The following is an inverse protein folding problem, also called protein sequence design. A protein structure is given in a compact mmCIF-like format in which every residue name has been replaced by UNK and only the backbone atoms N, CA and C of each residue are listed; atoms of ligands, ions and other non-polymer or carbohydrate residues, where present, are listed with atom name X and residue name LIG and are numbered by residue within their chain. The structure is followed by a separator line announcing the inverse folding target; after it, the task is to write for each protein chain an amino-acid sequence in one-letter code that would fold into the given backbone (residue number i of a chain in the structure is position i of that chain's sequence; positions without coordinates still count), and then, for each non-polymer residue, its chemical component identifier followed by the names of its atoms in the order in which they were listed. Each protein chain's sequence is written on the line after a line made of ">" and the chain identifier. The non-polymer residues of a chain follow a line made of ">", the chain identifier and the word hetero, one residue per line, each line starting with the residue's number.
data_IF_652759726344
#
_entry.id   IF_652759726344
#
_cell.length_a   1.000
_cell.length_b   1.000
_cell.length_c   1.000
_cell.angle_alpha   90.00
_cell.angle_beta   90.00
_cell.angle_gamma   90.00
#
_symmetry.space_group_name_H-M   'P 1'
#
loop_
_entity.id
_entity.type
_entity.pdbx_description
1 polymer ?
#
# COMPACT_ATOMS: atom_id res chain seq x y z
N UNK A 1 -16.16 7.17 -13.17
CA UNK A 1 -15.38 6.73 -12.23
C UNK A 1 -16.19 6.27 -11.00
N UNK A 2 -16.14 4.60 -11.42
CA UNK A 2 -17.27 3.29 -10.41
C UNK A 2 -16.64 3.63 -9.11
N UNK A 3 -17.69 4.03 -8.10
CA UNK A 3 -17.77 3.77 -6.98
C UNK A 3 -16.71 2.34 -5.88
N UNK A 4 -16.66 1.61 -7.11
CA UNK A 4 -16.12 0.40 -6.53
C UNK A 4 -13.82 0.44 -6.64
N UNK A 5 -13.29 1.78 -7.09
CA UNK A 5 -12.28 1.71 -7.72
C UNK A 5 -11.34 2.82 -6.43
N UNK A 6 -12.98 3.87 -5.89
CA UNK A 6 -12.31 4.86 -4.79
C UNK A 6 -12.23 3.85 -3.18
N UNK A 7 -12.77 2.92 -3.73
CA UNK A 7 -13.52 2.15 -2.01
C UNK A 7 -12.14 0.85 -2.00
N UNK A 8 -11.63 0.54 -2.81
CA UNK A 8 -10.73 -0.70 -3.12
C UNK A 8 -8.94 0.46 -2.83
N UNK A 9 -9.59 1.58 -3.37
CA UNK A 9 -7.75 2.63 -2.86
C UNK A 9 -7.96 2.70 -1.64
N UNK A 10 -9.04 3.03 -1.07
CA UNK A 10 -9.28 3.46 0.73
C UNK A 10 -8.70 1.88 1.25
N UNK A 11 -8.75 0.77 0.84
CA UNK A 11 -8.71 -0.60 1.66
C UNK A 11 -7.13 -0.44 1.16
N UNK A 12 -6.83 -0.60 0.36
CA UNK A 12 -4.99 -0.24 -0.26
C UNK A 12 -4.36 0.69 1.22
N UNK A 13 -4.40 1.72 1.54
CA UNK A 13 -4.03 3.05 2.21
C UNK A 13 -4.52 1.88 3.05
N UNK A 14 -5.62 2.02 3.76
CA UNK A 14 -5.72 1.32 5.65
C UNK A 14 -4.78 0.11 5.57
N UNK A 15 -4.30 -0.73 4.70
CA UNK A 15 -4.06 -1.90 4.63
C UNK A 15 -2.25 -1.57 5.07
N UNK A 16 -2.02 -0.85 4.03
CA UNK A 16 -0.85 -0.38 3.69
C UNK A 16 -0.36 0.41 5.37
N UNK A 17 -1.19 1.21 5.95
CA UNK A 17 -0.93 1.97 7.01
C UNK A 17 -0.75 1.12 8.34
N UNK A 18 -0.96 0.22 8.26
CA UNK A 18 -1.43 -1.19 9.07
C UNK A 18 0.11 -1.51 9.32
N UNK A 19 0.29 -1.88 7.75
CA UNK A 19 1.46 -3.02 7.62
C UNK A 19 2.57 -1.85 8.07
N UNK A 20 2.71 -0.43 7.52
CA UNK A 20 3.94 0.48 8.09
C UNK A 20 3.99 1.07 9.51
N UNK A 21 2.61 0.64 10.54
CA UNK A 21 3.07 0.74 11.92
C UNK A 21 3.56 -0.67 12.41
N UNK A 22 3.71 -1.78 11.72
CA UNK A 22 4.23 -2.54 11.75
C UNK A 22 4.95 -3.26 11.79
N UNK A 23 6.12 -2.30 10.78
CA UNK A 23 7.37 -2.42 10.13
C UNK A 23 8.34 -2.84 11.15
N UNK A 24 8.31 -2.83 12.55
CA UNK A 24 9.47 -3.77 13.16
C UNK A 24 8.89 -5.11 13.72
N UNK A 25 7.80 -5.29 13.21
CA UNK A 25 7.54 -6.81 13.54
C UNK A 25 7.99 -7.58 11.95
N UNK A 26 8.54 -7.17 11.09
CA UNK A 26 8.67 -7.83 9.88
C UNK A 26 9.80 -8.40 9.55
N UNK A 27 9.97 -9.77 9.43
CA UNK A 27 10.57 -10.69 9.54
C UNK A 27 11.52 -10.50 9.02
N UNK A 28 13.05 -10.99 8.26
CA UNK A 28 13.75 -10.39 7.41
C UNK A 28 13.64 -11.05 5.51
N UNK A 29 12.67 -12.21 6.19
CA UNK A 29 12.55 -12.98 4.91
C UNK A 29 11.25 -12.60 4.25
N UNK A 30 10.74 -11.60 5.01
CA UNK A 30 9.55 -11.22 4.46
C UNK A 30 9.70 -9.57 3.73
N UNK A 31 10.67 -9.04 4.52
CA UNK A 31 11.49 -7.58 4.09
C UNK A 31 11.21 -6.86 2.68
N UNK A 32 12.10 -8.06 2.10
CA UNK A 32 11.91 -7.72 0.72
C UNK A 32 10.27 -7.53 -0.18
N UNK A 33 9.65 -8.17 0.15
CA UNK A 33 8.14 -7.92 0.24
C UNK A 33 7.50 -7.54 0.57
N UNK A 34 7.50 -7.33 1.87
CA UNK A 34 7.12 -5.56 2.28
C UNK A 34 7.39 -4.39 1.76
N UNK A 35 9.00 -4.30 1.85
CA UNK A 35 9.22 -3.02 0.93
C UNK A 35 8.94 -2.65 -0.61
N UNK A 36 8.95 -4.26 -1.12
CA UNK A 36 8.24 -3.99 -3.16
C UNK A 36 6.10 -3.68 -2.73
N UNK A 37 5.64 -3.86 -1.76
CA UNK A 37 4.32 -3.42 -1.62
C UNK A 37 4.16 -2.53 -1.01
N UNK A 38 5.41 -1.82 0.02
CA UNK A 38 4.86 -0.37 0.23
C UNK A 38 4.80 0.79 -0.57
N UNK A 39 6.11 0.40 -1.40
CA UNK A 39 6.84 0.99 -2.56
C UNK A 39 5.48 0.90 -3.60
N UNK A 40 5.13 -0.06 -4.10
CA UNK A 40 3.95 -0.07 -5.24
C UNK A 40 2.85 0.67 -4.80
N UNK A 41 2.40 0.68 -3.16
CA UNK A 41 1.38 1.50 -2.87
C UNK A 41 1.39 3.31 -2.19
N UNK A 42 2.99 3.33 -2.40
CA UNK A 42 3.22 4.55 -2.19
C UNK A 42 2.43 5.49 -2.96
N UNK A 43 2.15 5.29 -4.31
CA UNK A 43 1.42 6.19 -5.73
C UNK A 43 -0.12 6.88 -4.98
N UNK A 44 -0.56 5.51 -4.11
CA UNK A 44 -1.89 6.02 -3.60
C UNK A 44 -2.13 7.02 -2.41
N UNK A 45 -1.18 7.51 -2.08
CA UNK A 45 -1.01 8.04 -0.91
C UNK A 45 -1.29 9.81 -1.22
N UNK A 46 -1.81 10.32 -0.84
CA UNK A 46 -1.86 11.93 -1.23
C UNK A 46 -0.73 12.69 -0.64
N UNK A 47 0.17 12.01 0.27
CA UNK A 47 0.90 12.62 0.82
C UNK A 47 2.35 12.36 -0.09
N UNK A 48 2.09 11.68 -0.77
CA UNK A 48 3.46 11.25 -1.37
C UNK A 48 3.64 12.04 -2.87
N UNK A 49 2.52 12.89 -3.28
CA UNK A 49 2.60 13.80 -4.45
C UNK A 49 2.81 15.02 -3.91
N UNK A 50 2.14 15.77 -2.03
CA UNK A 50 2.47 16.52 -1.69
C UNK A 50 4.44 17.14 -1.24
N UNK A 51 4.62 15.74 -0.61
CA UNK A 51 5.87 16.14 -0.72
C UNK A 51 7.20 16.02 -1.61
N UNK A 52 6.91 15.27 -2.86
CA UNK A 52 7.52 15.70 -4.17
C UNK A 52 7.14 16.68 -4.47
N UNK A 53 5.94 17.91 -4.65
CA UNK A 53 5.53 19.29 -5.02
C UNK A 53 7.07 20.17 -5.05
N UNK A 54 7.73 20.23 -6.15
CA UNK A 54 8.69 20.58 -6.24
C UNK A 54 7.95 22.32 -6.75
N UNK A 55 8.23 23.36 -6.49
CA UNK A 55 7.53 24.87 -6.30
C UNK A 55 7.87 25.35 -8.07
N UNK A 56 7.00 25.77 -8.65
CA UNK A 56 7.00 25.72 -9.88
C UNK A 56 6.81 24.45 -10.82
N UNK A 57 6.79 23.41 -10.75
CA UNK A 57 6.22 22.33 -11.60
C UNK A 57 4.85 21.51 -11.02
N UNK A 58 3.70 21.81 -12.56
CA UNK A 58 2.73 21.64 -12.15
C UNK A 58 2.75 19.92 -11.30
N UNK A 59 2.12 20.03 -9.92
CA UNK A 59 1.48 19.28 -9.43
C UNK A 59 0.68 18.39 -9.72
N UNK A 60 0.83 17.11 -10.99
CA UNK A 60 -0.46 15.95 -11.28
C UNK A 60 -0.88 16.09 -9.48
N UNK A 61 -2.39 16.40 -9.84
CA UNK A 61 -2.99 15.50 -8.45
C UNK A 61 -3.14 14.34 -8.42
N UNK A 62 -3.02 13.47 -7.07
CA UNK A 62 -2.17 11.72 -7.09
C UNK A 62 -3.04 11.01 -8.49
N UNK A 63 -2.09 10.52 -9.31
CA UNK A 63 -2.65 9.90 -10.50
C UNK A 63 -4.21 8.85 -10.03
N UNK A 64 -5.06 9.32 -10.40
CA UNK A 64 -5.96 8.76 -10.13
C UNK A 64 -5.99 7.38 -10.84
N UNK A 65 -5.71 5.91 -10.07
CA UNK A 65 -4.61 4.91 -10.80
C UNK A 65 -5.68 4.65 -12.33
N UNK A 66 -4.87 5.01 -13.13
CA UNK A 66 -5.00 4.49 -13.93
C UNK A 66 -4.72 2.88 -14.62
N UNK A 67 -4.60 2.11 -13.99
CA UNK A 67 -4.59 0.99 -14.04
C UNK A 67 -5.97 0.12 -13.73
N UNK A 68 -6.13 -1.17 -14.41
CA UNK A 68 -7.15 -1.90 -13.88
C UNK A 68 -8.14 -2.23 -12.57
N UNK A 69 -8.97 -1.86 -12.31
CA UNK A 69 -10.11 -2.24 -11.06
C UNK A 69 -9.48 -3.85 -10.60
N UNK A 70 -9.13 -4.58 -11.59
CA UNK A 70 -8.72 -6.11 -11.37
C UNK A 70 -6.72 -5.68 -10.89
N UNK A 71 -6.23 -5.36 -11.66
CA UNK A 71 -4.97 -4.77 -10.27
C UNK A 71 -4.90 -4.21 -9.15
N UNK A 72 -5.92 -3.18 -8.97
CA UNK A 72 -6.02 -2.86 -7.68
C UNK A 72 -6.51 -3.85 -6.85
N UNK A 73 -7.68 -4.57 -7.23
CA UNK A 73 -7.93 -5.96 -6.39
C UNK A 73 -6.53 -6.84 -6.49
N UNK A 74 -6.12 -7.07 -6.92
CA UNK A 74 -4.72 -7.99 -6.58
C UNK A 74 -3.88 -7.01 -5.79
N UNK A 75 -3.91 -5.76 -6.09
CA UNK A 75 -2.90 -5.18 -4.75
C UNK A 75 -3.47 -5.30 -3.27
N UNK A 76 -4.60 -5.60 -3.43
CA UNK A 76 -5.69 -5.67 -1.83
C UNK A 76 -5.13 -7.18 -1.62
N UNK A 77 -5.36 -7.85 -2.62
CA UNK A 77 -4.85 -9.11 -1.96
C UNK A 77 -3.50 -9.57 -1.32
N UNK A 78 -2.94 -9.26 -1.86
CA UNK A 78 -1.42 -9.20 -1.90
C UNK A 78 -1.38 -8.76 -0.42
N UNK A 79 -1.55 -7.15 -0.35
CA UNK A 79 -1.50 -6.79 1.04
C UNK A 79 -2.10 -7.37 1.95
N UNK A 80 -3.49 -7.88 2.02
CA UNK A 80 -3.87 -9.07 2.96
C UNK A 80 -3.01 -10.26 3.23
N UNK A 81 -2.65 -10.96 2.16
CA UNK A 81 -2.15 -12.09 2.79
C UNK A 81 -0.52 -11.45 3.09
N UNK A 82 0.14 -10.56 3.16
CA UNK A 82 1.08 -10.02 3.70
C UNK A 82 0.65 -9.71 5.31
N UNK A 83 -0.45 -9.11 5.80
CA UNK A 83 -0.90 -9.07 6.49
C UNK A 83 -0.86 -10.51 7.53
N UNK A 84 -1.55 -11.62 6.99
CA UNK A 84 -1.66 -12.39 6.89
C UNK A 84 -0.73 -13.18 7.42
N UNK A 85 0.56 -13.61 6.80
CA UNK A 85 1.83 -14.02 6.78
C UNK A 85 2.42 -13.28 8.32
N UNK A 86 2.34 -11.81 8.40
CA UNK A 86 3.04 -11.78 9.49
C UNK A 86 1.93 -11.93 10.68
N UNK A 87 0.92 -11.54 10.51
CA UNK A 87 -0.24 -12.23 11.90
C UNK A 87 0.40 -13.96 12.00
N UNK A 88 0.61 -14.23 11.35
CA UNK A 88 0.81 -16.02 11.52
C UNK A 88 2.54 -16.28 11.64
N UNK A 89 3.19 -15.54 11.53
CA UNK A 89 4.58 -15.12 12.21
C UNK A 89 5.10 -15.23 13.52
N UNK A 90 3.79 -13.89 13.62
CA UNK A 90 3.74 -13.54 15.29
C UNK A 90 3.22 -13.92 16.41
N UNK A 91 3.09 -15.36 15.81
CA UNK A 91 2.09 -16.47 16.53
C UNK A 91 3.01 -16.92 17.35
N UNK A 92 3.50 -17.74 16.53
CA UNK A 92 5.17 -18.65 17.09
C UNK A 92 6.20 -18.13 18.23
N UNK A 93 5.73 -17.47 18.82
CA UNK A 93 7.02 -16.78 19.58
C UNK A 93 5.60 -16.29 20.80
N UNK A 94 5.51 -17.65 21.04
CA UNK A 94 5.06 -17.90 22.95
C UNK A 94 5.71 -18.96 23.27
#
# INVERSE_FOLDING_TARGET
>A
MSNNNTLLMGQVLQIRDKLLAKRHIVPSSLKSEWQTLIERTATFDPSFTVNHAIKGRACTKPAMFTGSANELMKLVSSLKEMEIKLAAGSRNHH
#
